data_IF_130261230188
#
_entry.id   IF_130261230188
#
_cell.length_a   1.000
_cell.length_b   1.000
_cell.length_c   1.000
_cell.angle_alpha   90.00
_cell.angle_beta   90.00
_cell.angle_gamma   90.00
#
_symmetry.space_group_name_H-M   'P 1'
#
loop_
_entity.id
_entity.type
_entity.pdbx_description
1 polymer ?
#
# COMPACT_ATOMS: atom_id res chain seq x y z
N UNK A 1 43.92 -24.05 6.71
CA UNK A 1 43.24 -23.81 7.84
C UNK A 1 43.64 -22.30 8.43
N UNK A 2 44.86 -21.69 8.27
CA UNK A 2 45.39 -21.02 9.03
C UNK A 2 44.56 -19.31 8.74
N UNK A 3 44.33 -19.14 7.37
CA UNK A 3 43.91 -17.78 6.97
C UNK A 3 41.90 -17.52 7.79
N UNK A 4 41.51 -18.94 7.75
CA UNK A 4 40.03 -18.59 8.70
C UNK A 4 40.21 -18.42 10.19
N UNK A 5 41.11 -18.91 10.84
CA UNK A 5 41.05 -18.62 11.87
C UNK A 5 41.12 -17.09 11.87
N UNK A 6 41.76 -16.85 11.31
CA UNK A 6 41.68 -15.06 11.43
C UNK A 6 40.89 -14.22 11.15
N UNK A 7 39.94 -14.66 10.47
CA UNK A 7 38.73 -14.17 9.78
C UNK A 7 37.44 -14.28 10.86
N UNK A 8 37.41 -15.70 11.37
CA UNK A 8 36.33 -15.70 12.35
C UNK A 8 37.35 -14.83 14.28
N UNK A 9 38.10 -14.81 14.42
CA UNK A 9 38.33 -14.39 15.58
C UNK A 9 38.28 -12.42 15.23
N UNK A 10 38.00 -12.10 14.42
CA UNK A 10 37.25 -10.94 13.74
C UNK A 10 35.83 -10.46 13.54
N UNK A 11 35.08 -11.43 13.27
CA UNK A 11 33.70 -11.87 13.51
C UNK A 11 33.09 -11.51 14.49
N UNK A 12 33.72 -12.31 15.72
CA UNK A 12 33.75 -12.50 17.12
C UNK A 12 33.73 -11.00 18.13
N UNK A 13 34.42 -10.22 17.48
CA UNK A 13 34.76 -8.68 17.87
C UNK A 13 34.01 -8.11 17.73
N UNK A 14 32.87 -8.24 16.84
CA UNK A 14 31.98 -7.16 16.21
C UNK A 14 30.72 -7.62 17.28
N UNK A 15 30.80 -8.53 17.86
CA UNK A 15 29.18 -8.80 18.43
C UNK A 15 29.65 -8.53 20.03
N UNK A 16 30.24 -7.87 20.49
CA UNK A 16 30.66 -8.24 21.47
C UNK A 16 31.14 -6.64 22.33
N UNK A 17 30.04 -5.59 22.35
CA UNK A 17 30.21 -4.36 23.34
C UNK A 17 29.59 -3.47 22.26
N UNK A 18 28.36 -2.96 23.13
CA UNK A 18 27.81 -1.89 23.76
C UNK A 18 26.17 -2.07 24.79
N UNK A 19 26.62 -2.45 25.73
CA UNK A 19 25.04 -2.93 26.73
C UNK A 19 25.58 -1.15 27.88
N UNK A 20 24.30 -0.54 27.75
CA UNK A 20 24.04 0.01 29.40
C UNK A 20 23.02 0.93 28.81
N UNK A 21 21.98 0.91 29.93
CA UNK A 21 20.87 1.37 29.67
C UNK A 21 20.70 2.73 30.97
N UNK A 22 19.51 2.66 31.18
CA UNK A 22 18.27 3.63 31.42
C UNK A 22 18.40 5.10 31.92
N UNK A 23 16.91 6.08 31.33
CA UNK A 23 16.44 6.91 32.61
C UNK A 23 15.52 7.04 32.04
N UNK A 24 14.17 7.30 32.81
CA UNK A 24 12.84 7.55 33.43
C UNK A 24 13.25 9.06 33.68
N UNK A 25 11.97 9.69 33.15
CA UNK A 25 11.51 10.61 33.46
C UNK A 25 9.77 11.10 33.03
N UNK A 26 9.00 10.35 33.87
CA UNK A 26 8.11 10.90 34.91
C UNK A 26 7.31 11.93 34.08
N UNK A 27 5.55 11.57 34.39
CA UNK A 27 4.31 12.25 34.45
C UNK A 27 4.04 13.26 34.28
N UNK A 28 3.11 14.39 34.03
CA UNK A 28 1.66 14.47 34.03
C UNK A 28 0.91 15.08 33.12
N UNK A 29 -0.32 15.05 33.32
CA UNK A 29 -1.56 15.06 32.36
C UNK A 29 -2.20 16.09 32.93
N UNK A 30 -2.55 17.36 32.55
CA UNK A 30 -4.13 18.31 32.79
C UNK A 30 -4.95 18.66 31.44
N UNK A 31 -6.25 18.41 30.97
CA UNK A 31 -7.01 18.95 30.96
C UNK A 31 -8.10 19.74 32.33
N UNK A 32 -9.03 20.66 31.90
CA UNK A 32 -9.81 20.67 31.01
C UNK A 32 -10.42 22.23 30.98
N UNK A 33 -11.24 22.47 29.69
CA UNK A 33 -12.28 23.28 29.79
C UNK A 33 -12.92 24.67 30.28
N UNK A 34 -12.77 25.85 29.82
CA UNK A 34 -14.10 26.70 29.66
C UNK A 34 -14.62 27.60 28.30
N UNK A 35 -16.33 27.01 28.51
CA UNK A 35 -17.49 27.47 28.57
C UNK A 35 -17.07 29.06 27.66
N UNK A 36 -18.39 29.48 26.94
CA UNK A 36 -19.44 29.76 26.83
C UNK A 36 -20.19 30.25 25.62
N UNK A 37 -21.10 29.99 25.41
CA UNK A 37 -22.08 30.59 24.29
C UNK A 37 -22.98 31.64 25.22
N UNK A 38 -23.69 32.13 24.15
CA UNK A 38 -25.01 33.15 24.24
C UNK A 38 -25.23 34.63 24.05
N UNK A 39 -25.23 35.72 23.71
CA UNK A 39 -26.48 35.77 22.34
C UNK A 39 -26.99 36.94 23.71
N UNK A 40 -27.33 38.29 22.88
CA UNK A 40 -28.52 39.16 22.89
C UNK A 40 -28.61 40.83 23.01
N UNK A 41 -28.66 41.09 21.88
CA UNK A 41 -29.59 42.10 21.37
C UNK A 41 -29.92 42.45 20.10
N UNK A 42 -31.11 42.92 19.65
CA UNK A 42 -32.27 43.82 20.39
C UNK A 42 -33.19 44.26 19.45
N UNK A 43 -34.96 43.51 19.51
CA UNK A 43 -36.05 44.10 19.38
C UNK A 43 -36.49 44.45 17.91
N UNK A 44 -37.40 44.10 17.31
CA UNK A 44 -38.86 44.71 16.48
C UNK A 44 -39.33 45.85 16.57
N UNK A 45 -40.13 46.36 15.71
CA UNK A 45 -41.00 46.46 15.51
C UNK A 45 -42.11 46.78 13.95
N UNK A 46 -42.75 45.65 13.50
CA UNK A 46 -43.99 45.80 12.83
C UNK A 46 -44.42 47.06 11.92
N UNK A 47 -44.86 46.62 10.58
CA UNK A 47 -45.84 46.77 9.69
C UNK A 47 -46.31 48.33 9.09
N UNK A 48 -46.87 48.44 8.26
CA UNK A 48 -48.61 47.27 7.41
C UNK A 48 -48.40 47.21 5.88
N UNK A 49 -49.01 46.27 5.50
CA UNK A 49 -49.28 45.82 4.45
C UNK A 49 -49.83 46.31 3.29
N UNK A 50 -50.22 46.25 2.22
CA UNK A 50 -50.65 45.74 0.93
C UNK A 50 -50.34 45.74 -0.58
N UNK A 51 -50.43 45.16 -1.64
CA UNK A 51 -51.05 43.64 -1.86
C UNK A 51 -50.91 43.35 -2.74
N UNK A 52 -50.95 42.13 -3.15
CA UNK A 52 -50.72 40.77 -4.46
C UNK A 52 -50.36 41.27 -5.87
N UNK A 53 -49.39 40.68 -6.71
CA UNK A 53 -49.60 40.47 -7.53
C UNK A 53 -49.02 39.37 -7.82
N UNK A 54 -49.81 38.43 -9.09
CA UNK A 54 -49.61 37.06 -9.07
C UNK A 54 -48.25 36.61 -9.75
N UNK A 55 -47.83 35.48 -9.61
CA UNK A 55 -46.84 35.06 -10.03
C UNK A 55 -46.40 34.99 -11.39
N UNK A 56 -45.16 35.68 -11.64
CA UNK A 56 -44.64 34.93 -13.11
C UNK A 56 -44.12 33.22 -13.35
N UNK A 57 -44.88 32.63 -13.70
CA UNK A 57 -44.60 31.38 -14.21
C UNK A 57 -43.03 31.10 -14.74
N UNK A 58 -41.77 31.41 -14.56
CA UNK A 58 -40.90 30.95 -14.67
C UNK A 58 -40.33 30.09 -14.70
N UNK A 59 -40.72 28.93 -15.74
CA UNK A 59 -39.80 28.34 -15.89
C UNK A 59 -39.08 26.69 -15.07
N UNK A 60 -39.31 25.79 -15.41
CA UNK A 60 -38.07 24.76 -14.71
C UNK A 60 -36.89 25.39 -14.40
N UNK A 61 -36.70 25.40 -13.21
CA UNK A 61 -35.26 25.45 -13.04
C UNK A 61 -34.60 24.30 -13.22
N UNK A 62 -34.10 24.58 -14.34
CA UNK A 62 -32.95 23.14 -14.59
C UNK A 62 -32.39 22.64 -13.66
N UNK A 63 -32.65 21.84 -12.70
CA UNK A 63 -31.37 22.04 -11.23
C UNK A 63 -29.92 21.80 -11.86
N UNK A 64 -29.30 22.22 -11.58
CA UNK A 64 -27.64 21.99 -11.86
C UNK A 64 -27.38 20.79 -11.78
N UNK A 65 -27.41 20.04 -13.39
CA UNK A 65 -26.73 18.73 -13.13
C UNK A 65 -25.60 18.07 -12.44
N UNK A 66 -25.98 17.94 -11.52
CA UNK A 66 -24.56 17.30 -10.56
C UNK A 66 -23.77 16.57 -11.70
N UNK A 67 -22.58 18.12 -11.82
CA UNK A 67 -21.49 17.41 -12.90
C UNK A 67 -20.59 16.49 -11.87
N UNK A 68 -20.59 15.29 -11.96
CA UNK A 68 -19.71 14.24 -11.00
C UNK A 68 -18.29 15.34 -10.79
N UNK A 69 -18.56 15.62 -9.21
CA UNK A 69 -17.43 16.19 -8.49
C UNK A 69 -16.23 15.74 -9.34
N UNK A 70 -15.65 16.46 -9.87
CA UNK A 70 -14.11 16.19 -10.64
C UNK A 70 -13.51 15.09 -10.05
N UNK A 71 -13.57 14.14 -10.28
CA UNK A 71 -12.86 12.81 -9.81
C UNK A 71 -11.41 13.54 -9.35
N UNK A 72 -10.89 14.01 -8.13
CA UNK A 72 -9.84 14.22 -7.86
C UNK A 72 -8.84 13.13 -7.66
N UNK A 73 -8.11 12.94 -9.04
CA UNK A 73 -7.31 12.07 -9.65
C UNK A 73 -6.76 11.66 -8.39
N UNK A 74 -6.10 12.74 -7.55
CA UNK A 74 -5.01 12.44 -6.13
C UNK A 74 -5.81 11.71 -5.14
N UNK A 75 -6.91 11.63 -5.09
CA UNK A 75 -8.14 11.02 -3.92
C UNK A 75 -8.40 9.78 -3.97
N UNK A 76 -8.23 9.21 -5.19
CA UNK A 76 -8.42 7.71 -5.48
C UNK A 76 -7.11 7.09 -6.20
N UNK A 77 -6.39 8.04 -6.03
CA UNK A 77 -4.80 7.07 -6.42
C UNK A 77 -4.28 7.31 -5.03
N UNK A 78 -4.04 7.77 -3.81
CA UNK A 78 -3.63 7.81 -2.57
C UNK A 78 -4.65 6.45 -2.16
N UNK A 79 -5.98 6.67 -2.13
CA UNK A 79 -6.24 5.63 -1.53
C UNK A 79 -6.18 3.59 -2.36
N UNK A 80 -5.67 3.73 -3.51
CA UNK A 80 -4.95 2.80 -4.06
C UNK A 80 -4.05 2.37 -3.89
N UNK A 81 -3.14 3.53 -3.62
CA UNK A 81 -1.77 3.32 -2.97
C UNK A 81 -1.38 2.53 -1.73
N UNK A 82 -2.49 3.09 -0.74
CA UNK A 82 -2.80 2.93 0.57
C UNK A 82 -2.95 1.41 0.88
N UNK A 83 -3.94 0.94 -0.34
CA UNK A 83 -4.74 -0.54 -0.19
C UNK A 83 -3.21 -0.99 -0.90
N UNK A 84 -2.38 -1.28 -1.70
CA UNK A 84 -1.47 -1.87 -2.56
C UNK A 84 -0.68 -1.87 -1.09
N UNK A 85 -0.03 -1.03 -0.61
CA UNK A 85 0.78 -0.95 0.55
C UNK A 85 0.68 -1.67 1.86
N UNK A 86 -1.02 -1.74 1.77
CA UNK A 86 -1.00 -2.83 2.52
C UNK A 86 -1.32 -4.11 3.01
N UNK A 87 -1.58 -4.63 1.27
CA UNK A 87 -1.66 -6.22 0.73
C UNK A 87 0.49 -6.05 0.56
N UNK A 88 0.58 -5.34 0.43
CA UNK A 88 2.10 -5.62 0.41
C UNK A 88 2.89 -5.91 1.37
N UNK A 89 2.09 -5.04 2.70
CA UNK A 89 2.93 -5.36 3.89
C UNK A 89 1.86 -6.87 4.40
N UNK A 90 1.39 -7.67 3.95
CA UNK A 90 0.16 -8.50 4.73
C UNK A 90 1.00 -9.31 3.84
N UNK A 91 1.55 -9.61 2.26
CA UNK A 91 2.20 -10.27 1.88
C UNK A 91 3.83 -10.69 2.45
N UNK A 92 4.23 -9.61 2.69
CA UNK A 92 5.63 -10.00 3.51
C UNK A 92 5.66 -10.12 4.73
N UNK A 93 4.71 -10.21 5.71
CA UNK A 93 4.25 -10.60 6.53
C UNK A 93 4.18 -12.03 6.92
N UNK A 94 3.16 -12.66 6.29
CA UNK A 94 3.02 -13.84 5.38
C UNK A 94 4.30 -14.97 5.59
N UNK A 95 5.18 -14.05 4.60
CA UNK A 95 6.55 -14.25 3.76
C UNK A 95 7.83 -14.85 4.64
N UNK A 96 7.50 -13.53 5.41
CA UNK A 96 8.67 -13.83 6.82
C UNK A 96 8.22 -14.26 7.94
N UNK A 97 7.38 -13.73 8.39
CA UNK A 97 7.11 -14.12 9.46
C UNK A 97 6.10 -15.74 9.46
N UNK A 98 5.59 -16.06 8.96
CA UNK A 98 4.85 -17.05 9.02
C UNK A 98 5.10 -18.24 8.20
N UNK A 99 6.84 -18.04 7.43
CA UNK A 99 7.21 -19.14 5.93
C UNK A 99 6.48 -19.34 4.73
N UNK A 100 5.40 -18.50 4.61
CA UNK A 100 4.10 -18.85 3.77
C UNK A 100 4.24 -18.12 2.57
N UNK A 101 4.24 -18.83 1.62
CA UNK A 101 4.22 -18.17 0.01
C UNK A 101 2.99 -18.21 -0.63
N UNK A 102 1.49 -16.67 -0.43
CA UNK A 102 0.90 -16.86 -0.53
C UNK A 102 0.73 -16.10 -2.08
N UNK A 103 0.75 -16.62 -2.82
CA UNK A 103 0.95 -16.37 -4.49
C UNK A 103 -0.36 -15.69 -4.85
N UNK A 104 -1.15 -15.55 -4.35
CA UNK A 104 -2.69 -15.23 -4.60
C UNK A 104 -2.27 -13.51 -3.94
N UNK A 105 -1.99 -13.53 -2.76
CA UNK A 105 -1.97 -12.02 -2.12
C UNK A 105 -1.09 -11.82 -2.88
N UNK A 106 -0.25 -11.85 -3.24
CA UNK A 106 1.31 -11.29 -4.12
C UNK A 106 1.02 -10.91 -5.48
N UNK A 107 -0.08 -11.75 -6.33
CA UNK A 107 -0.69 -11.47 -7.25
C UNK A 107 -1.86 -10.33 -7.26
N UNK A 108 -2.62 -10.27 -5.90
CA UNK A 108 -3.33 -9.18 -6.04
C UNK A 108 -2.61 -7.67 -5.43
N UNK A 109 -1.85 -8.21 -4.36
CA UNK A 109 -1.31 -6.90 -4.59
C UNK A 109 -0.14 -6.28 -6.03
N UNK A 110 0.02 -6.70 -6.35
CA UNK A 110 1.08 -6.56 -7.90
C UNK A 110 -0.24 -5.82 -8.89
N UNK A 111 -1.64 -6.35 -8.45
CA UNK A 111 -2.67 -5.90 -9.42
C UNK A 111 -3.01 -4.57 -9.24
N UNK A 112 -2.96 -4.58 -7.36
CA UNK A 112 -3.50 -2.82 -7.00
C UNK A 112 -2.30 -1.84 -6.92
N UNK A 113 -0.98 -2.21 -6.87
CA UNK A 113 -0.20 -2.01 -7.57
C UNK A 113 -0.06 -1.30 -8.68
N UNK A 114 -0.58 -2.11 -10.11
CA UNK A 114 -0.25 -1.41 -10.99
C UNK A 114 -1.60 -0.32 -11.91
N UNK A 115 -2.99 -1.06 -10.68
CA UNK A 115 -3.92 0.02 -10.65
C UNK A 115 -3.48 1.50 -10.06
N UNK A 116 -3.05 1.41 -9.22
CA UNK A 116 -2.36 3.14 -7.84
C UNK A 116 -1.29 3.59 -9.10
N UNK A 117 -0.67 2.73 -9.85
CA UNK A 117 0.82 3.35 -10.59
C UNK A 117 -0.48 4.11 -12.07
N UNK A 118 -0.88 3.48 -12.52
CA UNK A 118 -2.16 4.24 -14.02
C UNK A 118 -2.93 4.96 -13.12
N UNK A 119 -3.32 5.40 -12.11
CA UNK A 119 -3.92 6.00 -11.67
C UNK A 119 -3.35 7.62 -11.40
N UNK A 120 -1.83 7.34 -11.08
CA UNK A 120 -0.90 8.40 -10.53
C UNK A 120 -0.76 8.97 -11.90
N UNK A 121 -0.44 7.73 -12.99
CA UNK A 121 -0.17 8.83 -14.34
C UNK A 121 -1.14 9.46 -14.95
N UNK A 122 -2.74 9.09 -15.21
CA UNK A 122 -3.60 9.65 -15.48
C UNK A 122 -4.01 11.24 -15.00
N UNK A 123 -3.08 11.04 -13.28
CA UNK A 123 -3.50 12.33 -12.66
C UNK A 123 -2.31 12.98 -12.73
N UNK A 124 -1.13 12.79 -13.42
CA UNK A 124 -0.14 13.20 -13.89
C UNK A 124 0.04 14.01 -15.52
N UNK A 125 -0.47 12.86 -16.13
CA UNK A 125 -1.43 13.56 -17.38
C UNK A 125 -2.26 14.96 -17.53
N UNK A 126 -3.16 15.01 -16.03
CA UNK A 126 -3.52 15.88 -16.18
C UNK A 126 -3.16 17.04 -15.42
N UNK A 127 -2.42 16.80 -14.57
CA UNK A 127 -1.65 18.07 -13.79
C UNK A 127 0.03 17.40 -13.24
N UNK A 128 0.57 18.12 -14.56
CA UNK A 128 2.10 17.63 -14.85
C UNK A 128 2.68 17.76 -13.40
N UNK A 129 2.28 19.04 -12.96
CA UNK A 129 3.52 19.55 -11.80
C UNK A 129 2.70 18.76 -10.08
N UNK A 130 1.87 18.20 -10.24
CA UNK A 130 1.30 17.60 -8.86
C UNK A 130 2.32 16.64 -8.14
N UNK A 131 2.68 17.80 -7.01
CA UNK A 131 3.94 17.00 -6.21
C UNK A 131 3.34 16.07 -5.24
N UNK A 132 1.80 15.80 -5.32
CA UNK A 132 1.71 14.43 -4.37
C UNK A 132 1.54 13.49 -5.35
N UNK A 133 0.87 13.74 -6.32
CA UNK A 133 1.01 12.43 -7.15
C UNK A 133 2.40 11.95 -8.19
N UNK A 134 3.70 12.91 -8.00
CA UNK A 134 4.88 13.14 -8.27
C UNK A 134 5.46 11.82 -6.83
N UNK A 135 5.59 12.46 -6.02
CA UNK A 135 5.83 11.65 -4.63
C UNK A 135 5.11 10.34 -4.43
N UNK A 136 3.64 10.19 -4.74
CA UNK A 136 3.38 8.80 -4.49
C UNK A 136 3.62 7.83 -5.92
N UNK A 137 3.98 8.22 -7.03
CA UNK A 137 4.79 7.96 -8.17
C UNK A 137 6.32 7.36 -7.63
N UNK A 138 7.06 8.02 -7.39
CA UNK A 138 8.38 7.54 -6.73
C UNK A 138 8.35 6.42 -6.21
N UNK A 139 7.50 6.41 -5.30
CA UNK A 139 7.05 5.33 -4.06
C UNK A 139 6.72 4.38 -4.73
N UNK A 140 5.67 3.96 -5.89
CA UNK A 140 5.22 3.16 -5.84
C UNK A 140 5.95 2.39 -7.09
N UNK A 141 6.69 3.05 -7.98
CA UNK A 141 7.71 2.02 -8.82
C UNK A 141 8.78 1.03 -8.84
N UNK A 142 9.23 1.03 -7.55
CA UNK A 142 10.14 0.74 -6.70
C UNK A 142 9.54 -0.76 -6.09
N UNK A 143 8.38 -0.33 -5.22
CA UNK A 143 7.94 -1.55 -5.34
C UNK A 143 7.35 -2.60 -5.77
N UNK A 144 6.63 -1.77 -6.56
CA UNK A 144 5.66 -2.67 -7.84
C UNK A 144 6.91 -3.84 -8.64
N UNK A 145 8.04 -2.75 -8.85
CA UNK A 145 9.22 -3.76 -9.07
C UNK A 145 9.50 -4.86 -8.32
N UNK A 146 9.99 -4.36 -6.74
CA UNK A 146 10.18 -5.63 -5.80
C UNK A 146 9.24 -7.18 -6.25
N UNK A 147 7.98 -6.43 -5.94
CA UNK A 147 6.65 -7.55 -6.15
C UNK A 147 6.40 -8.55 -7.25
N UNK A 148 7.22 -8.00 -8.48
CA UNK A 148 7.09 -8.50 -9.63
C UNK A 148 8.68 -9.85 -9.85
N UNK A 149 9.48 -8.94 -9.27
CA UNK A 149 10.92 -9.81 -9.05
C UNK A 149 10.39 -10.81 -8.23
N UNK A 150 9.64 -11.14 -7.02
CA UNK A 150 9.59 -12.38 -5.94
C UNK A 150 8.35 -12.94 -7.03
N UNK A 151 7.34 -12.81 -7.78
CA UNK A 151 6.64 -13.57 -8.73
C UNK A 151 7.59 -13.95 -9.53
N UNK A 152 8.46 -13.47 -10.53
CA UNK A 152 9.38 -14.15 -11.14
C UNK A 152 10.30 -14.89 -11.01
N UNK A 153 10.89 -15.05 -9.04
CA UNK A 153 11.51 -16.20 -8.67
C UNK A 153 10.59 -16.98 -8.11
N UNK A 154 9.69 -17.03 -7.73
CA UNK A 154 8.72 -18.06 -7.68
C UNK A 154 8.08 -19.17 -9.02
N UNK A 155 7.90 -18.29 -9.87
CA UNK A 155 7.63 -18.58 -11.05
C UNK A 155 8.98 -19.92 -11.63
N UNK A 156 9.91 -19.48 -11.54
CA UNK A 156 11.22 -20.13 -11.67
C UNK A 156 11.46 -21.05 -10.70
N UNK A 157 11.17 -21.43 -9.73
CA UNK A 157 11.34 -22.07 -8.99
C UNK A 157 10.04 -22.98 -8.95
N UNK A 158 9.20 -22.74 -8.95
CA UNK A 158 8.25 -23.58 -9.53
C UNK A 158 8.68 -24.50 -10.55
N UNK A 159 9.04 -23.89 -11.44
CA UNK A 159 9.91 -24.73 -12.83
C UNK A 159 10.94 -25.20 -12.88
N UNK A 160 11.88 -25.00 -12.30
CA UNK A 160 13.08 -26.28 -11.79
C UNK A 160 12.88 -27.09 -10.85
N UNK A 161 11.66 -27.07 -9.99
CA UNK A 161 11.30 -28.25 -9.37
C UNK A 161 10.56 -29.56 -10.25
N UNK A 162 9.89 -29.18 -10.87
CA UNK A 162 8.80 -29.85 -12.16
C UNK A 162 9.97 -29.99 -13.12
N UNK A 163 11.41 -29.68 -13.53
CA UNK A 163 12.24 -30.02 -14.31
C UNK A 163 13.29 -31.22 -13.41
N UNK A 164 13.34 -30.99 -12.13
CA UNK A 164 14.41 -31.80 -11.30
C UNK A 164 13.35 -33.19 -11.25
N UNK A 165 12.20 -32.69 -10.57
CA UNK A 165 11.16 -33.83 -10.47
C UNK A 165 10.89 -35.11 -11.92
N UNK A 166 11.34 -34.48 -13.03
CA UNK A 166 10.90 -35.06 -14.08
C UNK A 166 12.59 -35.98 -14.90
N UNK A 167 13.17 -35.38 -14.41
CA UNK A 167 14.48 -36.35 -14.39
C UNK A 167 14.81 -37.32 -13.37
N UNK A 168 14.16 -37.12 -12.58
CA UNK A 168 13.93 -38.35 -11.36
C UNK A 168 13.45 -39.21 -11.64
N UNK A 169 12.17 -38.86 -12.01
CA UNK A 169 11.62 -40.08 -13.14
C UNK A 169 12.07 -41.16 -13.69
N UNK A 170 12.62 -40.02 -14.50
CA UNK A 170 13.74 -40.63 -15.88
C UNK A 170 14.64 -41.57 -15.59
N UNK A 171 15.50 -41.04 -14.54
CA UNK A 171 16.42 -41.77 -14.16
C UNK A 171 16.40 -42.82 -13.25
N UNK A 172 15.35 -42.59 -12.51
CA UNK A 172 14.59 -44.19 -12.38
C UNK A 172 14.05 -45.10 -13.32
N UNK A 173 13.78 -45.40 -14.36
CA UNK A 173 13.44 -45.96 -15.12
C UNK A 173 14.62 -46.73 -15.93
N UNK A 174 15.29 -45.75 -16.00
CA UNK A 174 16.93 -46.61 -16.10
C UNK A 174 17.42 -48.00 -15.49
N UNK A 175 17.49 -47.27 -14.50
CA UNK A 175 18.49 -48.62 -13.73
C UNK A 175 17.32 -49.91 -13.73
N UNK A 176 16.11 -49.70 -14.12
CA UNK A 176 15.74 -50.74 -14.32
C UNK A 176 15.59 -51.91 -15.16
N UNK A 177 16.30 -51.44 -16.15
CA UNK A 177 16.83 -52.02 -17.21
C UNK A 177 18.23 -52.97 -17.59
N UNK A 178 18.58 -52.29 -16.63
CA UNK A 178 20.77 -53.16 -15.98
C UNK A 178 20.29 -54.22 -15.71
N UNK A 179 19.28 -54.58 -14.67
CA UNK A 179 19.23 -56.11 -13.69
C UNK A 179 18.50 -57.41 -14.11
N UNK A 180 17.72 -57.13 -15.22
CA UNK A 180 17.52 -57.94 -15.98
C UNK A 180 18.43 -59.05 -17.11
N UNK A 181 19.63 -58.75 -17.39
CA UNK A 181 20.33 -59.33 -18.12
C UNK A 181 21.62 -59.88 -17.24
N UNK A 182 21.45 -60.35 -16.62
CA UNK A 182 22.62 -61.26 -15.52
C UNK A 182 22.33 -62.67 -15.37
#
# INVERSE_FOLDING_TARGET
MRRYLLAFVLLLFVITGCSSAPKDIVQKPTEPSKTTETVKEGQKPETPKEPVKEPPKERPKEQPKETPKPITAPADADKLVKEALELRDEFYRKRLLQNEFDYELLVKAIEIMKAAKNAIREGLEKSPSDEKLRDLSSRIEPELAKLNEEKIAYDLEKKSEKETEEILKRGGTEGKKETEKK
#
